data_IF_703952120118
#
_entry.id   IF_703952120118
#
_cell.length_a   1.000
_cell.length_b   1.000
_cell.length_c   1.000
_cell.angle_alpha   90.00
_cell.angle_beta   90.00
_cell.angle_gamma   90.00
#
_symmetry.space_group_name_H-M   'P 1'
#
loop_
_entity.id
_entity.type
_entity.pdbx_description
1 polymer ?
#
# COMPACT_ATOMS: atom_id res chain seq x y z
N UNK A 1 25.77 -19.96 7.41
CA UNK A 1 26.04 -18.39 7.45
C UNK A 1 26.15 -18.12 8.85
N UNK A 2 27.59 -17.03 9.45
CA UNK A 2 27.48 -17.10 10.60
C UNK A 2 27.08 -15.58 10.65
N UNK A 3 26.18 -14.69 11.32
CA UNK A 3 25.95 -13.23 11.39
C UNK A 3 27.15 -12.48 11.86
N UNK A 4 27.82 -11.87 10.89
CA UNK A 4 29.00 -11.28 11.46
C UNK A 4 29.10 -9.99 12.02
N UNK A 5 27.65 -9.42 11.90
CA UNK A 5 26.88 -7.74 12.30
C UNK A 5 26.15 -8.32 13.08
N UNK A 6 26.28 -7.73 14.49
CA UNK A 6 25.14 -7.18 15.59
C UNK A 6 25.52 -6.72 16.39
N UNK A 7 24.26 -6.58 17.16
CA UNK A 7 23.73 -5.61 18.29
C UNK A 7 24.47 -6.70 19.64
N UNK A 8 25.14 -5.63 20.79
CA UNK A 8 25.51 -6.18 21.42
C UNK A 8 24.28 -6.86 22.99
N UNK A 9 24.11 -7.74 23.72
CA UNK A 9 23.11 -8.89 23.99
C UNK A 9 22.35 -7.26 24.62
N UNK A 10 22.60 -6.69 25.15
CA UNK A 10 21.74 -5.49 25.72
C UNK A 10 21.35 -4.48 24.72
N UNK A 11 21.78 -4.19 23.75
CA UNK A 11 21.39 -3.29 22.71
C UNK A 11 20.82 -3.97 21.85
N UNK A 12 20.47 -5.32 21.72
CA UNK A 12 19.36 -6.42 21.14
C UNK A 12 18.33 -6.13 21.89
N UNK A 13 18.02 -6.33 23.49
CA UNK A 13 17.26 -6.01 24.53
C UNK A 13 16.77 -4.56 24.35
N UNK A 14 17.14 -3.79 24.21
CA UNK A 14 16.51 -2.44 24.33
C UNK A 14 15.66 -1.82 23.11
N UNK A 15 16.45 -2.92 22.18
CA UNK A 15 15.60 -2.56 20.43
C UNK A 15 14.61 -3.43 20.32
N UNK A 16 14.49 -4.62 21.03
CA UNK A 16 13.33 -5.54 21.32
C UNK A 16 12.08 -4.64 21.94
N UNK A 17 12.46 -4.03 23.44
CA UNK A 17 11.39 -3.47 23.76
C UNK A 17 10.82 -2.36 23.43
N UNK A 18 12.08 -1.31 22.54
CA UNK A 18 11.54 -0.45 21.74
C UNK A 18 10.50 -0.40 21.03
N UNK A 19 10.88 -1.88 19.96
CA UNK A 19 9.62 -2.21 18.69
C UNK A 19 8.76 -2.53 19.40
N UNK A 20 8.50 -3.45 20.63
CA UNK A 20 7.13 -4.02 21.14
C UNK A 20 6.30 -2.65 21.91
N UNK A 21 7.18 -1.48 22.14
CA UNK A 21 6.73 -0.59 22.62
C UNK A 21 5.88 0.45 21.41
N UNK A 22 6.67 0.19 20.03
CA UNK A 22 6.20 1.02 19.01
C UNK A 22 4.94 0.14 18.04
N UNK A 23 5.61 -1.37 18.11
CA UNK A 23 4.31 -2.01 17.75
C UNK A 23 2.63 -1.83 18.53
N UNK A 24 2.78 -2.06 19.58
CA UNK A 24 1.51 -1.36 20.73
C UNK A 24 1.09 -0.54 20.58
N UNK A 25 1.88 0.76 20.46
CA UNK A 25 1.05 1.91 20.80
C UNK A 25 0.89 2.94 19.57
N UNK A 26 1.79 2.39 18.33
CA UNK A 26 1.78 3.19 17.09
C UNK A 26 1.25 2.82 15.81
N UNK A 27 1.60 1.46 15.36
CA UNK A 27 1.02 0.37 14.54
C UNK A 27 0.24 -0.34 14.76
N UNK A 28 -0.49 -0.34 15.94
CA UNK A 28 -1.66 -1.50 16.12
C UNK A 28 -2.64 -0.11 16.46
N UNK A 29 -2.67 0.80 16.30
CA UNK A 29 -3.62 2.06 16.10
C UNK A 29 -4.38 1.68 14.97
N UNK A 30 -5.86 1.19 15.61
CA UNK A 30 -7.04 1.12 14.73
C UNK A 30 -6.89 1.94 13.85
N UNK A 31 -7.11 3.17 13.81
CA UNK A 31 -6.87 3.54 12.87
C UNK A 31 -5.94 3.51 11.09
N UNK A 32 -5.16 2.66 11.73
CA UNK A 32 -4.50 2.00 10.76
C UNK A 32 -4.88 1.14 9.90
N UNK A 33 -5.55 0.22 11.04
CA UNK A 33 -6.37 -1.01 10.35
C UNK A 33 -7.22 -0.59 9.67
N UNK A 34 -7.94 0.57 9.52
CA UNK A 34 -9.10 0.55 8.81
C UNK A 34 -8.79 0.95 7.25
N UNK A 35 -7.69 2.10 7.51
CA UNK A 35 -6.96 2.50 5.90
C UNK A 35 -6.28 1.75 5.71
N UNK A 36 -5.64 0.24 5.93
CA UNK A 36 -4.61 -0.85 5.51
C UNK A 36 -6.18 -1.45 5.19
N UNK A 37 -6.97 -1.83 5.40
CA UNK A 37 -8.18 -2.77 4.61
C UNK A 37 -8.54 -1.68 3.47
N UNK A 38 -9.08 -0.67 3.66
CA UNK A 38 -9.08 0.09 2.21
C UNK A 38 -8.23 0.29 1.37
N UNK A 39 -7.05 0.17 1.59
CA UNK A 39 -5.81 0.05 0.27
C UNK A 39 -5.57 -1.08 -0.25
N UNK A 40 -6.03 -2.36 0.44
CA UNK A 40 -5.86 -3.93 0.52
C UNK A 40 -7.28 -3.60 -0.48
N UNK A 41 -8.63 -3.50 -0.62
CA UNK A 41 -9.75 -3.19 -1.60
C UNK A 41 -9.33 -2.51 -2.74
N UNK A 42 -8.45 -1.32 -2.19
CA UNK A 42 -8.27 -0.56 -3.71
C UNK A 42 -7.03 -1.53 -5.03
N UNK A 43 -6.23 -1.87 -4.18
CA UNK A 43 -4.84 -2.30 -4.96
C UNK A 43 -5.78 -4.05 -5.12
N UNK A 44 -6.69 -4.85 -4.55
CA UNK A 44 -7.41 -5.24 -5.34
C UNK A 44 -8.58 -5.36 -6.38
N UNK A 45 -8.78 -3.96 -6.35
CA UNK A 45 -9.99 -3.12 -7.83
C UNK A 45 -8.78 -2.95 -8.77
N UNK A 46 -7.35 -2.72 -8.61
CA UNK A 46 -6.82 -1.99 -9.45
C UNK A 46 -6.01 -3.40 -10.27
N UNK A 47 -6.00 -4.36 -9.80
CA UNK A 47 -5.32 -5.64 -10.09
C UNK A 47 -6.14 -6.21 -11.06
N UNK A 48 -7.27 -6.12 -10.70
CA UNK A 48 -8.83 -7.06 -11.32
C UNK A 48 -8.99 -5.84 -12.97
N UNK A 49 -8.64 -4.74 -12.10
CA UNK A 49 -8.85 -3.83 -13.94
C UNK A 49 -7.74 -4.03 -14.90
N UNK A 50 -6.47 -3.62 -14.29
CA UNK A 50 -5.44 -3.81 -15.58
C UNK A 50 -4.89 -5.40 -15.76
N UNK A 51 -5.13 -6.60 -15.17
CA UNK A 51 -5.71 -7.96 -16.01
C UNK A 51 -6.34 -7.68 -16.92
N UNK A 52 -8.12 -7.23 -16.62
CA UNK A 52 -9.38 -6.65 -17.86
C UNK A 52 -8.64 -6.18 -18.95
N UNK A 53 -7.91 -5.17 -18.51
CA UNK A 53 -7.65 -3.99 -19.59
C UNK A 53 -6.01 -3.54 -19.25
N UNK A 54 -5.23 -4.92 -20.44
CA UNK A 54 -3.57 -4.85 -19.76
C UNK A 54 -2.99 -3.22 -20.77
N UNK A 55 -3.63 -2.66 -21.85
CA UNK A 55 -3.75 -1.73 -22.79
C UNK A 55 -3.37 -0.79 -21.96
N UNK A 56 -4.24 -0.58 -20.26
CA UNK A 56 -4.12 1.02 -19.38
C UNK A 56 -3.16 0.78 -19.17
N UNK A 57 -2.11 -0.33 -18.77
CA UNK A 57 -0.81 -0.49 -18.50
C UNK A 57 0.31 0.52 -18.83
N UNK A 58 1.92 1.06 -18.49
CA UNK A 58 2.39 1.62 -18.85
C UNK A 58 3.21 1.07 -20.05
N UNK A 59 3.19 1.31 -21.24
CA UNK A 59 4.20 0.55 -22.08
C UNK A 59 5.30 0.07 -22.01
N UNK A 60 6.26 0.37 -21.42
CA UNK A 60 7.33 -0.31 -20.83
C UNK A 60 7.06 -1.76 -20.37
N UNK A 61 5.77 -1.92 -19.12
CA UNK A 61 5.24 -2.68 -18.88
C UNK A 61 4.47 -3.76 -20.01
N UNK A 62 3.26 -3.32 -20.57
CA UNK A 62 2.62 -3.83 -21.87
C UNK A 62 3.88 -4.61 -23.39
N UNK A 63 4.92 -4.18 -23.09
CA UNK A 63 5.69 -4.58 -24.06
C UNK A 63 6.33 -6.09 -23.44
N UNK A 64 6.35 -6.50 -21.93
CA UNK A 64 6.17 -7.69 -21.67
C UNK A 64 5.11 -8.52 -21.43
N UNK A 65 4.16 -8.23 -21.90
CA UNK A 65 3.27 -9.12 -21.72
C UNK A 65 3.17 -10.33 -22.57
N UNK A 66 4.25 -10.17 -24.18
CA UNK A 66 4.33 -11.20 -24.73
C UNK A 66 5.01 -12.70 -23.75
N UNK A 67 5.89 -11.97 -23.03
CA UNK A 67 7.65 -13.02 -22.23
C UNK A 67 7.00 -13.12 -20.88
N UNK A 68 6.08 -12.45 -20.33
CA UNK A 68 5.44 -12.68 -19.33
C UNK A 68 3.88 -12.80 -18.69
N UNK A 69 3.79 -13.40 -17.34
CA UNK A 69 2.40 -13.55 -17.04
C UNK A 69 1.62 -11.98 -16.41
N UNK A 70 0.52 -12.18 -17.36
CA UNK A 70 -0.37 -10.61 -16.96
C UNK A 70 -0.08 -10.26 -15.74
N UNK A 71 -0.77 -11.44 -14.61
CA UNK A 71 -0.74 -11.45 -13.25
C UNK A 71 0.48 -10.60 -12.64
N UNK A 72 1.52 -11.38 -13.12
CA UNK A 72 3.23 -10.81 -12.25
C UNK A 72 3.53 -9.63 -12.84
N UNK A 73 3.24 -9.07 -13.70
CA UNK A 73 3.87 -7.54 -14.97
C UNK A 73 2.74 -6.52 -14.36
N UNK A 74 1.56 -6.84 -13.49
CA UNK A 74 0.25 -6.07 -12.77
C UNK A 74 1.34 -6.41 -11.55
N UNK A 75 1.80 -7.03 -10.64
CA UNK A 75 1.41 -7.37 -9.29
C UNK A 75 3.52 -6.49 -9.16
N UNK A 76 4.53 -6.37 -10.19
CA UNK A 76 5.28 -6.08 -10.06
C UNK A 76 5.36 -3.89 -10.66
N UNK A 77 4.11 -3.88 -11.08
CA UNK A 77 3.74 -2.33 -11.49
C UNK A 77 3.35 -2.05 -10.37
N UNK A 78 2.28 -2.57 -9.47
CA UNK A 78 1.87 -2.13 -8.56
C UNK A 78 2.64 -2.32 -6.74
N UNK A 79 3.66 -3.47 -7.48
CA UNK A 79 5.14 -3.26 -6.04
C UNK A 79 5.86 -2.28 -6.35
N UNK A 80 6.24 -1.70 -7.23
CA UNK A 80 6.58 -0.39 -7.60
C UNK A 80 5.24 0.95 -7.33
N UNK A 81 4.41 0.89 -7.46
CA UNK A 81 4.08 1.98 -6.97
C UNK A 81 3.92 2.44 -4.94
N UNK A 82 3.58 3.79 -4.74
CA UNK A 82 3.66 4.43 -3.59
C UNK A 82 2.28 4.73 -2.81
N UNK A 83 1.58 4.38 -1.93
CA UNK A 83 0.08 4.66 -1.28
C UNK A 83 -0.15 5.53 -1.91
N UNK A 84 0.70 7.03 -1.82
CA UNK A 84 -0.17 7.83 -2.61
C UNK A 84 -0.48 7.87 -4.33
N UNK A 85 0.59 7.19 -4.96
CA UNK A 85 0.59 7.13 -6.46
C UNK A 85 -0.63 6.05 -6.18
N UNK A 86 -0.71 5.15 -6.01
CA UNK A 86 -2.00 3.85 -6.12
C UNK A 86 -3.76 4.68 -5.71
N UNK A 87 -3.75 5.75 -4.88
CA UNK A 87 -4.66 6.60 -4.36
C UNK A 87 -5.11 7.53 -5.58
N UNK A 88 -4.24 8.16 -5.93
CA UNK A 88 -4.45 8.97 -7.12
C UNK A 88 -4.70 8.56 -8.60
N UNK A 89 -4.36 7.20 -8.93
CA UNK A 89 -4.10 6.33 -9.71
C UNK A 89 -5.79 5.48 -9.95
N UNK A 90 -6.26 5.26 -8.47
CA UNK A 90 -7.55 4.98 -8.45
C UNK A 90 -8.86 5.96 -8.80
N UNK A 91 -8.24 6.98 -8.24
CA UNK A 91 -9.21 8.16 -8.35
C UNK A 91 -9.12 8.48 -10.04
N UNK A 92 -8.32 8.17 -10.93
CA UNK A 92 -8.63 8.45 -12.11
C UNK A 92 -9.21 7.73 -12.83
N UNK A 93 -8.81 5.92 -12.42
CA UNK A 93 -9.74 4.65 -13.23
C UNK A 93 -11.04 4.51 -12.45
N UNK A 94 -10.99 5.40 -11.20
CA UNK A 94 -13.07 5.43 -10.35
C UNK A 94 -13.65 6.50 -11.06
N UNK A 95 -12.89 7.44 -11.46
CA UNK A 95 -13.98 8.48 -11.87
C UNK A 95 -13.69 8.22 -13.74
N UNK A 96 -13.75 7.52 -14.38
CA UNK A 96 -13.67 7.20 -15.42
C UNK A 96 -14.53 5.63 -15.39
N UNK A 97 -14.49 4.73 -14.68
CA UNK A 97 -14.69 3.37 -14.74
C UNK A 97 -16.27 3.10 -13.98
N UNK A 98 -16.43 3.76 -12.67
CA UNK A 98 -16.82 3.16 -11.67
C UNK A 98 -17.90 4.29 -11.02
N UNK A 99 -17.90 5.54 -11.67
CA UNK A 99 -18.87 6.37 -11.66
C UNK A 99 -19.01 6.87 -10.30
N UNK A 100 -18.06 6.16 -9.21
CA UNK A 100 -18.23 6.48 -7.26
C UNK A 100 -17.33 8.06 -7.19
N UNK A 101 -18.77 8.76 -6.81
CA UNK A 101 -18.07 10.33 -5.99
C UNK A 101 -18.06 9.73 -4.33
N UNK A 102 -16.77 8.81 -4.17
CA UNK A 102 -16.12 8.50 -2.63
C UNK A 102 -14.94 9.02 -3.11
N UNK A 103 -14.81 10.18 -1.56
CA UNK A 103 -13.94 11.12 -1.38
C UNK A 103 -12.94 9.75 -0.54
N UNK A 104 -11.74 9.64 -1.02
CA UNK A 104 -10.83 8.40 -1.14
C UNK A 104 -10.37 8.75 0.50
N UNK A 105 -10.36 9.86 0.87
CA UNK A 105 -10.12 10.68 2.08
C UNK A 105 -11.11 11.68 2.78
N UNK A 106 -12.22 10.76 3.34
CA UNK A 106 -13.02 12.25 4.13
C UNK A 106 -12.47 12.23 5.36
N UNK A 107 -11.74 13.08 5.75
CA UNK A 107 -12.25 13.69 7.28
C UNK A 107 -12.25 12.81 8.27
N UNK A 108 -11.20 12.35 8.74
CA UNK A 108 -11.45 12.17 10.45
C UNK A 108 -9.69 12.68 11.08
N UNK A 109 -9.81 13.63 10.70
CA UNK A 109 -8.53 14.49 12.07
C UNK A 109 -9.16 14.76 13.33
N UNK A 110 -8.76 13.67 14.43
CA UNK A 110 -9.32 13.83 15.12
C UNK A 110 -8.88 15.45 15.84
N UNK A 111 -10.53 16.67 16.22
CA UNK A 111 -9.87 18.08 16.12
C UNK A 111 -9.99 18.20 18.17
N UNK A 112 -8.66 18.15 18.03
CA UNK A 112 -7.50 18.49 19.31
C UNK A 112 -8.51 19.96 19.88
N UNK A 113 -9.85 19.42 20.24
CA UNK A 113 -10.23 20.73 20.97
C UNK A 113 -9.23 20.96 22.34
N UNK A 114 -8.11 21.76 22.75
CA UNK A 114 -7.44 22.16 23.70
C UNK A 114 -8.66 23.18 24.40
N UNK A 115 -9.53 22.26 25.60
CA UNK A 115 -9.71 23.29 26.34
C UNK A 115 -8.96 23.81 27.71
#
# INVERSE_FOLDING_TARGET
PERLIGLSAEGDAERRATKAFLHAYLYDSLVLSSDRARLENLISQLFRFWLAHPEELPQSYQEQLPDEKPERIVCDYIAGMTDNFIIREYERVAGEAFGIRHSVFGQDAPSLTKS
#
